data_IF_274835017349
#
_entry.id   IF_274835017349
#
_cell.length_a   1.000
_cell.length_b   1.000
_cell.length_c   1.000
_cell.angle_alpha   90.00
_cell.angle_beta   90.00
_cell.angle_gamma   90.00
#
_symmetry.space_group_name_H-M   'P 1'
#
loop_
_entity.id
_entity.type
_entity.pdbx_description
1 polymer ?
#
# COMPACT_ATOMS: atom_id res chain seq x y z
N UNK A 1 4.73 -25.41 12.24
CA UNK A 1 4.95 -24.05 12.69
C UNK A 1 3.77 -23.07 12.04
N UNK A 2 2.94 -22.28 12.80
CA UNK A 2 2.03 -21.26 12.60
C UNK A 2 2.76 -19.92 12.37
N UNK A 3 2.19 -19.35 10.70
CA UNK A 3 2.74 -18.03 10.79
C UNK A 3 1.66 -16.89 10.85
N UNK A 4 2.07 -15.78 11.02
CA UNK A 4 1.57 -14.55 11.04
C UNK A 4 2.37 -13.58 10.12
N UNK A 5 1.83 -12.87 8.87
CA UNK A 5 1.37 -12.17 8.25
C UNK A 5 1.55 -11.05 8.64
N UNK A 6 2.53 -9.91 8.71
CA UNK A 6 2.30 -8.32 9.20
C UNK A 6 2.76 -7.40 7.69
N UNK A 7 2.00 -6.82 7.49
CA UNK A 7 2.19 -5.56 6.14
C UNK A 7 2.48 -4.35 6.83
N UNK A 8 3.78 -3.80 6.37
CA UNK A 8 4.26 -2.81 6.87
C UNK A 8 4.28 -1.78 5.54
N UNK A 9 4.48 -0.32 6.33
CA UNK A 9 5.29 0.42 5.10
C UNK A 9 6.73 0.89 5.29
N UNK A 10 7.46 0.61 3.92
CA UNK A 10 8.97 0.58 4.02
C UNK A 10 9.35 1.22 4.48
N UNK A 11 9.01 2.97 4.34
CA UNK A 11 9.85 4.05 4.72
C UNK A 11 9.69 4.26 6.22
N UNK A 12 8.16 4.39 6.84
CA UNK A 12 7.83 4.39 7.99
C UNK A 12 7.62 3.60 8.90
N UNK A 13 7.30 2.07 8.46
CA UNK A 13 6.97 0.84 9.11
C UNK A 13 5.78 0.89 9.79
N UNK A 14 4.72 1.34 9.73
CA UNK A 14 3.77 2.24 10.21
C UNK A 14 2.71 0.26 9.89
N UNK A 15 1.78 -0.12 10.74
CA UNK A 15 1.14 -1.71 10.10
C UNK A 15 -0.02 -0.59 9.41
N UNK A 16 0.11 -1.91 8.05
CA UNK A 16 -0.62 -1.47 6.93
C UNK A 16 -2.05 -2.39 7.49
N UNK A 17 -1.37 -3.92 7.54
CA UNK A 17 -2.84 -4.96 8.15
C UNK A 17 -1.72 -5.51 8.64
N UNK A 18 -2.64 -6.52 9.61
CA UNK A 18 -2.07 -7.76 10.45
C UNK A 18 -2.80 -8.55 10.21
N UNK A 19 -2.57 -9.77 9.62
CA UNK A 19 -3.01 -11.05 8.74
C UNK A 19 -3.35 -12.00 10.19
N UNK A 20 -4.52 -12.65 10.47
CA UNK A 20 -5.48 -13.76 11.07
C UNK A 20 -3.75 -14.90 11.33
N UNK A 21 -3.67 -15.42 12.54
CA UNK A 21 -2.51 -16.42 12.13
C UNK A 21 -2.83 -17.75 11.67
N UNK A 22 -2.41 -17.62 10.45
CA UNK A 22 -2.52 -18.98 9.90
C UNK A 22 -2.06 -20.51 10.61
N UNK A 23 -3.13 -21.16 11.05
CA UNK A 23 -2.91 -22.10 12.01
C UNK A 23 -2.89 -23.53 11.21
N UNK A 24 -1.68 -24.02 11.81
CA UNK A 24 -1.40 -25.74 11.17
C UNK A 24 -2.35 -26.49 12.47
N UNK A 25 -2.06 -27.86 12.00
CA UNK A 25 -2.63 -29.19 12.69
C UNK A 25 -1.52 -28.63 14.45
N UNK A 26 -0.93 -28.24 14.30
CA UNK A 26 0.13 -27.79 15.97
C UNK A 26 -0.23 -27.10 16.73
N UNK A 27 -1.44 -26.50 16.09
CA UNK A 27 -1.81 -25.34 16.96
C UNK A 27 -2.19 -25.64 18.14
N UNK A 28 -1.48 -24.80 19.26
CA UNK A 28 -1.85 -24.98 20.48
C UNK A 28 -0.74 -25.79 21.31
N UNK A 29 -0.03 -26.40 20.92
CA UNK A 29 1.12 -27.32 21.28
C UNK A 29 1.64 -26.86 22.03
N UNK A 30 2.52 -27.68 23.47
CA UNK A 30 3.58 -27.09 24.14
C UNK A 30 4.43 -26.91 22.92
N UNK A 31 5.81 -25.88 23.17
CA UNK A 31 6.72 -25.95 22.57
C UNK A 31 6.09 -25.57 20.97
N UNK A 32 5.10 -24.92 20.16
CA UNK A 32 4.63 -24.88 19.36
C UNK A 32 4.49 -23.17 18.74
N UNK A 33 5.30 -22.84 18.14
CA UNK A 33 5.73 -20.74 18.29
C UNK A 33 4.68 -20.62 17.02
N UNK A 34 4.71 -19.24 17.42
CA UNK A 34 4.15 -18.49 15.93
C UNK A 34 5.52 -17.84 15.54
N UNK A 35 5.79 -17.80 14.00
CA UNK A 35 6.49 -16.95 13.52
C UNK A 35 5.75 -15.92 12.76
N UNK A 36 6.53 -15.00 13.22
CA UNK A 36 5.69 -13.87 12.41
C UNK A 36 6.91 -13.02 11.20
N UNK A 37 5.68 -12.98 10.12
CA UNK A 37 6.67 -12.81 8.70
C UNK A 37 5.70 -11.33 8.31
N UNK A 38 7.15 -10.11 8.05
CA UNK A 38 6.52 -8.92 8.16
C UNK A 38 6.93 -8.95 5.81
N UNK A 39 5.95 -8.58 5.59
CA UNK A 39 6.07 -8.00 4.18
C UNK A 39 6.01 -6.15 4.06
N UNK A 40 6.45 -5.67 3.12
CA UNK A 40 6.53 -4.23 2.55
C UNK A 40 5.89 -4.21 2.01
N UNK A 41 4.38 -3.50 1.82
CA UNK A 41 3.52 -3.17 0.29
C UNK A 41 3.66 -2.09 0.27
N UNK A 42 4.07 -0.95 0.03
CA UNK A 42 3.72 0.17 0.20
C UNK A 42 4.93 1.44 0.88
N UNK A 43 5.14 2.61 0.16
CA UNK A 43 6.32 3.48 0.58
C UNK A 43 5.88 3.85 2.20
N UNK A 44 4.94 4.63 1.99
CA UNK A 44 4.31 5.51 3.21
C UNK A 44 3.03 5.66 3.23
N UNK A 45 2.59 5.59 4.96
CA UNK A 45 1.64 5.30 5.52
C UNK A 45 0.60 6.93 4.83
N UNK A 46 -0.67 7.10 4.75
CA UNK A 46 -1.36 8.03 4.93
C UNK A 46 -0.71 9.66 6.03
N UNK A 47 -0.38 9.43 7.00
CA UNK A 47 0.24 9.94 7.70
C UNK A 47 1.51 10.40 7.87
N UNK A 48 2.61 9.71 6.56
CA UNK A 48 3.76 9.91 6.52
C UNK A 48 4.00 10.08 5.18
N UNK A 49 2.70 10.53 4.67
CA UNK A 49 2.99 11.08 2.91
C UNK A 49 2.56 12.51 2.80
N UNK A 50 2.80 13.05 3.96
CA UNK A 50 2.99 14.97 4.21
C UNK A 50 4.43 15.08 3.31
N UNK A 51 4.12 15.09 2.34
CA UNK A 51 5.33 15.42 1.07
C UNK A 51 5.30 15.09 -0.39
N UNK A 52 4.22 14.18 -0.64
CA UNK A 52 4.08 13.96 -1.85
C UNK A 52 2.44 14.10 -2.63
N UNK A 53 1.70 14.81 -1.98
CA UNK A 53 0.30 15.09 -2.03
C UNK A 53 -0.22 15.94 -2.38
N UNK A 54 0.71 17.39 -2.14
CA UNK A 54 0.67 19.16 -2.60
C UNK A 54 1.59 19.41 -3.80
N UNK A 55 2.02 18.55 -4.57
CA UNK A 55 2.18 19.55 -6.35
C UNK A 55 1.88 18.47 -6.67
N UNK A 56 0.34 18.51 -7.11
CA UNK A 56 -0.53 18.26 -8.34
C UNK A 56 0.07 19.42 -9.27
N UNK A 57 1.22 19.32 -10.00
CA UNK A 57 1.57 20.44 -11.32
C UNK A 57 0.20 21.24 -11.77
N UNK A 58 -0.15 22.06 -11.50
CA UNK A 58 -1.05 22.88 -12.49
C UNK A 58 -0.98 22.61 -14.14
N UNK A 59 -0.50 21.63 -14.32
CA UNK A 59 -0.55 21.44 -16.51
C UNK A 59 -1.91 21.58 -16.37
N UNK A 60 -2.05 22.72 -16.99
CA UNK A 60 -2.77 23.29 -17.75
C UNK A 60 -2.93 22.78 -19.02
N UNK A 61 -2.85 21.70 -19.99
CA UNK A 61 -2.83 21.31 -21.17
C UNK A 61 -4.30 22.18 -21.60
N UNK A 62 -3.42 23.07 -22.83
CA UNK A 62 -4.27 23.84 -23.18
C UNK A 62 -4.22 23.43 -24.59
N UNK A 63 -5.18 22.51 -24.77
CA UNK A 63 -5.52 21.67 -25.82
C UNK A 63 -5.82 22.56 -27.37
N UNK A 64 -5.37 23.18 -28.21
CA UNK A 64 -5.57 24.06 -28.94
C UNK A 64 -6.37 23.84 -29.86
N UNK A 65 -7.73 24.11 -30.11
CA UNK A 65 -8.48 24.10 -31.33
C UNK A 65 -8.45 23.06 -32.39
N UNK A 66 -9.45 22.67 -32.53
CA UNK A 66 -10.13 22.16 -33.80
C UNK A 66 -11.44 23.13 -34.29
N UNK A 67 -10.77 23.42 -35.28
CA UNK A 67 -12.14 24.10 -35.72
C UNK A 67 -12.69 23.31 -36.69
N UNK A 68 -13.75 22.61 -37.14
CA UNK A 68 -14.32 21.96 -38.24
C UNK A 68 -15.12 23.20 -39.27
N UNK A 69 -14.15 23.30 -40.14
CA UNK A 69 -15.24 24.25 -41.48
C UNK A 69 -15.95 23.59 -41.65
N UNK A 70 -17.13 23.73 -41.84
CA UNK A 70 -18.29 23.21 -42.58
C UNK A 70 -18.15 24.03 -44.29
N UNK A 71 -17.82 22.57 -44.44
CA UNK A 71 -17.92 23.25 -46.46
C UNK A 71 -19.56 23.10 -46.76
N UNK A 72 -19.90 24.32 -47.24
CA UNK A 72 -21.21 25.06 -48.34
C UNK A 72 -21.12 24.03 -49.74
#
# INVERSE_FOLDING_TARGET
MCYQIVELYSACRCLYYQHAIDRCAGYGRPGHSIQKRTILVGYACNAHSQGHGQYASQYTYSDSGYQSSHYR
#
